data_IF_636142214877
#
_entry.id   IF_636142214877
#
_cell.length_a   1.000
_cell.length_b   1.000
_cell.length_c   1.000
_cell.angle_alpha   90.00
_cell.angle_beta   90.00
_cell.angle_gamma   90.00
#
_symmetry.space_group_name_H-M   'P 1'
#
loop_
_entity.id
_entity.type
_entity.pdbx_description
1 polymer ?
#
# COMPACT_ATOMS: atom_id res chain seq x y z
N UNK A 1 9.78 9.67 -15.08
CA UNK A 1 8.72 10.65 -14.80
C UNK A 1 8.38 11.29 -15.82
N UNK A 2 6.86 11.85 -15.95
CA UNK A 2 6.66 12.75 -16.91
C UNK A 2 6.36 13.93 -15.88
N UNK A 3 6.36 14.63 -16.62
CA UNK A 3 5.75 15.94 -16.17
C UNK A 3 4.28 15.93 -15.39
N UNK A 4 3.32 15.72 -16.17
CA UNK A 4 1.95 15.36 -15.33
C UNK A 4 2.34 14.46 -14.31
N UNK A 5 2.95 13.38 -14.24
CA UNK A 5 2.92 12.27 -13.09
C UNK A 5 3.86 12.94 -11.86
N UNK A 6 4.77 13.88 -11.62
CA UNK A 6 5.54 15.04 -11.14
C UNK A 6 5.05 15.78 -10.36
N UNK A 7 3.86 16.34 -11.32
CA UNK A 7 3.15 17.35 -10.11
C UNK A 7 2.21 16.39 -9.62
N UNK A 8 1.59 15.50 -10.33
CA UNK A 8 0.82 14.47 -9.29
C UNK A 8 1.36 13.91 -7.83
N UNK A 9 2.55 13.73 -8.37
CA UNK A 9 3.28 13.18 -7.29
C UNK A 9 3.69 14.27 -5.81
N UNK A 10 3.85 15.32 -6.77
CA UNK A 10 4.16 16.33 -5.34
C UNK A 10 2.71 16.83 -4.55
N UNK A 11 1.57 16.91 -5.50
CA UNK A 11 0.33 17.07 -4.65
C UNK A 11 0.11 16.23 -3.54
N UNK A 12 0.58 15.13 -3.94
CA UNK A 12 -0.21 14.21 -3.04
C UNK A 12 0.96 14.07 -2.14
N UNK A 13 2.54 14.34 -2.12
CA UNK A 13 3.24 14.28 -1.17
C UNK A 13 3.01 14.98 -0.13
N UNK A 14 2.66 16.19 -0.70
CA UNK A 14 2.20 17.10 0.17
C UNK A 14 1.00 17.36 1.01
N UNK A 15 -0.05 16.91 0.56
CA UNK A 15 -1.13 16.55 1.17
C UNK A 15 -0.78 15.42 2.64
N UNK A 16 0.15 14.23 1.85
CA UNK A 16 0.49 13.42 2.91
C UNK A 16 1.50 13.88 4.28
N UNK A 17 2.12 14.92 3.77
CA UNK A 17 2.88 15.59 5.13
C UNK A 17 2.42 16.20 5.56
N UNK A 18 0.98 17.05 5.18
CA UNK A 18 -0.01 17.72 5.91
C UNK A 18 -0.73 16.92 6.69
N UNK A 19 -1.03 16.12 6.33
CA UNK A 19 -1.56 14.56 7.12
C UNK A 19 -1.09 14.32 8.38
N UNK A 20 -0.05 14.28 8.14
CA UNK A 20 1.13 13.43 9.12
C UNK A 20 1.51 12.26 8.56
N UNK A 21 1.08 11.59 8.09
CA UNK A 21 1.07 10.15 7.50
C UNK A 21 2.69 10.19 7.08
N UNK A 22 3.18 11.08 6.66
CA UNK A 22 4.79 10.88 5.82
C UNK A 22 5.60 11.77 6.64
N UNK A 23 6.92 11.73 6.61
CA UNK A 23 8.28 12.53 7.29
C UNK A 23 9.17 12.52 6.24
N UNK A 24 10.02 13.71 6.14
CA UNK A 24 11.43 13.76 5.73
C UNK A 24 12.34 12.11 6.72
N UNK A 25 13.00 11.57 5.32
CA UNK A 25 13.68 10.39 5.95
C UNK A 25 15.26 10.30 5.08
N UNK A 26 16.71 10.03 6.49
CA UNK A 26 17.33 9.63 6.10
C UNK A 26 18.03 8.53 6.20
N UNK A 27 16.95 7.43 5.48
CA UNK A 27 17.06 5.98 5.24
C UNK A 27 17.94 5.90 4.28
N UNK A 28 19.20 4.96 4.20
CA UNK A 28 20.19 4.86 3.02
C UNK A 28 19.20 3.61 2.11
N UNK A 29 18.05 3.45 2.21
CA UNK A 29 16.85 2.35 1.68
C UNK A 29 16.35 3.87 0.70
N UNK A 30 15.76 3.08 -0.34
CA UNK A 30 14.70 3.80 -1.14
C UNK A 30 14.32 2.93 -2.17
N UNK A 31 13.08 3.52 -2.39
CA UNK A 31 12.10 2.48 -3.10
C UNK A 31 11.67 3.93 -4.27
N UNK A 32 11.78 3.46 -6.08
CA UNK A 32 11.07 4.01 -6.79
C UNK A 32 9.52 4.47 -6.79
N UNK A 33 8.87 5.38 -7.17
CA UNK A 33 7.64 5.17 -6.99
C UNK A 33 7.20 5.76 -9.18
N UNK A 34 5.86 4.73 -9.24
CA UNK A 34 5.68 4.51 -10.48
C UNK A 34 4.33 4.95 -10.00
N UNK A 35 3.37 5.22 -11.32
CA UNK A 35 2.08 5.65 -11.81
C UNK A 35 1.33 4.75 -12.75
N UNK A 36 0.23 3.77 -11.61
CA UNK A 36 -0.26 2.81 -12.61
C UNK A 36 -1.50 4.03 -12.98
N UNK A 37 -2.33 3.74 -14.35
CA UNK A 37 -3.26 4.04 -14.93
C UNK A 37 -4.13 3.40 -14.58
N UNK A 38 -5.53 3.98 -13.96
CA UNK A 38 -6.86 3.31 -13.58
C UNK A 38 -7.87 3.01 -14.85
N UNK A 39 -8.96 2.42 -14.80
CA UNK A 39 -9.26 2.31 -15.85
C UNK A 39 -10.45 3.43 -16.02
N UNK A 40 -10.35 4.21 -14.79
CA UNK A 40 -11.12 5.67 -14.81
C UNK A 40 -10.40 6.97 -15.83
N UNK A 41 -9.14 6.72 -16.23
CA UNK A 41 -8.36 7.17 -16.50
C UNK A 41 -7.49 8.20 -14.88
N UNK A 42 -7.64 8.08 -14.02
CA UNK A 42 -6.96 8.52 -12.99
C UNK A 42 -5.31 7.64 -12.41
N UNK A 43 -4.53 7.84 -11.92
CA UNK A 43 -3.56 7.79 -12.21
C UNK A 43 -3.08 7.30 -10.37
N UNK A 44 -2.82 6.30 -10.13
CA UNK A 44 -2.58 5.42 -8.68
C UNK A 44 -0.86 5.77 -8.52
N UNK A 45 -0.51 6.53 -7.58
CA UNK A 45 0.77 6.24 -7.06
C UNK A 45 0.92 5.01 -6.28
N UNK A 46 1.99 4.74 -6.80
CA UNK A 46 2.47 2.92 -6.12
C UNK A 46 3.77 3.01 -5.93
N UNK A 47 4.50 2.20 -4.47
CA UNK A 47 5.84 2.52 -4.19
C UNK A 47 6.59 0.70 -5.18
N UNK A 48 7.30 0.78 -5.44
CA UNK A 48 7.84 -0.19 -6.10
C UNK A 48 9.20 -0.46 -5.07
N UNK A 49 8.82 -2.32 -4.07
CA UNK A 49 9.14 -2.54 -3.04
C UNK A 49 9.89 -3.34 -3.49
N UNK A 50 9.99 -3.91 -4.82
CA UNK A 50 10.75 -5.29 -5.46
C UNK A 50 12.33 -5.17 -5.26
N UNK A 51 13.10 -4.26 -5.49
CA UNK A 51 14.31 -3.87 -5.01
C UNK A 51 14.41 -4.21 -3.43
N UNK A 52 13.31 -3.84 -2.36
CA UNK A 52 13.56 -3.55 -0.83
C UNK A 52 13.13 -5.22 -0.12
N UNK A 53 12.14 -5.69 -1.20
CA UNK A 53 11.73 -7.30 -1.18
C UNK A 53 12.73 -7.94 -1.10
N UNK A 54 14.05 -8.44 -1.68
CA UNK A 54 14.91 -9.41 -2.52
C UNK A 54 15.80 -8.56 -0.62
N UNK A 55 15.99 -7.53 -0.02
CA UNK A 55 17.06 -7.88 1.07
C UNK A 55 16.65 -7.73 2.50
N UNK A 56 15.22 -8.08 2.54
CA UNK A 56 14.47 -7.89 3.61
C UNK A 56 13.92 -9.31 4.32
N UNK A 57 14.39 -9.73 5.08
CA UNK A 57 13.74 -10.75 5.66
C UNK A 57 12.72 -11.10 5.48
N UNK A 58 12.15 -12.39 5.11
CA UNK A 58 10.50 -12.76 4.80
C UNK A 58 9.82 -13.42 6.44
N UNK A 59 8.84 -12.66 6.82
CA UNK A 59 8.11 -13.25 7.60
C UNK A 59 7.18 -14.74 6.97
N UNK A 60 7.32 -16.04 7.71
CA UNK A 60 6.85 -17.19 7.10
C UNK A 60 5.92 -17.28 8.02
N UNK A 61 4.92 -16.40 8.86
CA UNK A 61 4.43 -17.49 9.69
C UNK A 61 3.43 -17.70 8.66
N UNK A 62 2.59 -18.73 8.87
CA UNK A 62 2.06 -19.80 8.27
C UNK A 62 0.36 -18.98 8.52
N UNK A 63 -0.36 -18.70 7.15
CA UNK A 63 -1.93 -18.19 7.57
C UNK A 63 -2.64 -19.34 7.81
N UNK A 64 -3.55 -19.15 8.33
CA UNK A 64 -4.67 -20.25 8.15
C UNK A 64 -5.65 -20.54 6.89
N UNK A 65 -5.70 -21.75 6.91
CA UNK A 65 -6.48 -21.86 5.56
C UNK A 65 -7.68 -21.26 5.15
N UNK A 66 -8.08 -20.58 4.16
CA UNK A 66 -9.26 -19.97 3.81
C UNK A 66 -10.66 -21.39 4.50
N UNK A 67 -10.37 -22.48 3.97
CA UNK A 67 -11.44 -23.33 4.69
C UNK A 67 -11.66 -23.20 5.99
N UNK A 68 -10.80 -23.04 7.24
CA UNK A 68 -11.08 -23.04 8.17
C UNK A 68 -11.51 -21.51 9.11
N UNK A 69 -11.06 -20.62 8.06
CA UNK A 69 -11.54 -19.02 8.53
C UNK A 69 -13.05 -19.31 8.17
N UNK A 70 -13.82 -19.57 7.00
CA UNK A 70 -15.19 -19.77 7.02
C UNK A 70 -15.81 -20.44 7.92
N UNK A 71 -15.35 -21.73 8.13
CA UNK A 71 -15.60 -22.83 9.08
C UNK A 71 -15.94 -21.87 10.11
N UNK A 72 -15.15 -21.24 10.57
CA UNK A 72 -14.85 -20.44 12.15
C UNK A 72 -16.28 -19.17 11.84
N UNK A 73 -17.03 -18.67 10.97
CA UNK A 73 -17.97 -18.03 10.27
C UNK A 73 -19.11 -18.55 10.58
N UNK A 74 -19.50 -19.99 11.31
CA UNK A 74 -20.25 -20.83 11.21
C UNK A 74 -21.15 -20.71 12.71
N UNK A 75 -22.27 -20.21 12.67
CA UNK A 75 -23.20 -19.92 14.32
C UNK A 75 -23.05 -18.29 14.31
N UNK A 76 -21.96 -17.50 13.61
CA UNK A 76 -21.65 -16.17 13.81
C UNK A 76 -23.39 -15.64 13.52
N UNK A 77 -23.79 -14.10 13.73
CA UNK A 77 -24.74 -13.22 13.73
C UNK A 77 -24.64 -11.89 12.91
N UNK A 78 -23.40 -11.42 13.96
CA UNK A 78 -22.56 -10.31 13.26
C UNK A 78 -21.33 -10.24 12.60
N UNK A 79 -20.99 -9.44 12.04
CA UNK A 79 -19.92 -9.43 10.89
C UNK A 79 -19.50 -8.12 10.42
N UNK A 80 -18.07 -8.10 10.69
CA UNK A 80 -17.63 -6.39 10.69
C UNK A 80 -16.69 -6.76 9.13
N UNK A 81 -16.70 -5.83 8.49
CA UNK A 81 -15.75 -5.65 7.27
C UNK A 81 -14.92 -4.40 7.58
N UNK A 82 -13.18 -4.78 7.78
CA UNK A 82 -12.40 -3.62 8.25
C UNK A 82 -11.65 -3.75 6.65
N UNK A 83 -11.73 -2.31 6.23
CA UNK A 83 -10.86 -1.95 4.72
C UNK A 83 -9.88 -0.72 4.90
N UNK A 84 -8.41 -1.01 4.99
CA UNK A 84 -7.56 0.23 5.28
C UNK A 84 -7.65 1.11 3.76
N UNK A 85 -7.41 2.35 3.87
CA UNK A 85 -7.87 3.23 3.50
C UNK A 85 -6.34 3.33 2.52
N UNK A 86 -5.82 2.74 1.60
CA UNK A 86 -4.70 3.51 0.86
C UNK A 86 -3.51 2.14 2.16
N UNK A 87 -3.74 1.40 2.71
CA UNK A 87 -3.41 0.14 3.37
C UNK A 87 -1.94 -0.16 2.69
N UNK A 88 -1.77 -0.60 1.67
CA UNK A 88 -0.20 -0.73 0.77
C UNK A 88 0.07 0.47 -0.06
N UNK A 89 1.02 1.61 0.02
CA UNK A 89 1.38 2.30 -0.36
C UNK A 89 2.37 1.67 -1.17
#
# INVERSE_FOLDING_TARGET
>A
MTQPERNKFEVQIKTLLEKGRVTDSHSRYMAPIIFLKKSDATHRMCVDYRGLNLITAKDRYPLPYNKDLLDKLHGAHVFTKLDLASGYY
#
